data_IF_952586938956
#
_entry.id   IF_952586938956
#
_cell.length_a   1.000
_cell.length_b   1.000
_cell.length_c   1.000
_cell.angle_alpha   90.00
_cell.angle_beta   90.00
_cell.angle_gamma   90.00
#
_symmetry.space_group_name_H-M   'P 1'
#
loop_
_entity.id
_entity.type
_entity.pdbx_description
1 polymer ?
#
# COMPACT_ATOMS: atom_id res chain seq x y z
N UNK A 1 7.27 24.80 -1.18
CA UNK A 1 5.85 24.60 -1.28
C UNK A 1 5.63 23.51 -0.04
N UNK A 2 4.56 23.96 0.41
CA UNK A 2 3.96 23.54 1.77
C UNK A 2 3.51 22.06 0.75
N UNK A 3 4.07 20.83 1.56
CA UNK A 3 3.32 19.65 1.10
C UNK A 3 2.18 19.93 1.50
N UNK A 4 0.63 20.08 0.36
CA UNK A 4 -0.28 19.77 1.24
C UNK A 4 -0.44 17.86 2.10
N UNK A 5 -0.33 17.79 2.93
CA UNK A 5 -0.21 16.72 3.28
C UNK A 5 -1.72 16.11 3.09
N UNK A 6 -2.49 15.47 2.45
CA UNK A 6 -3.41 14.91 2.48
C UNK A 6 -3.60 13.97 3.17
N UNK A 7 -4.55 13.95 4.46
CA UNK A 7 -4.85 13.30 5.63
C UNK A 7 -6.00 12.46 4.90
N UNK A 8 -5.60 10.96 4.58
CA UNK A 8 -6.32 9.97 4.64
C UNK A 8 -6.80 9.14 5.54
N UNK A 9 -7.81 9.52 5.93
CA UNK A 9 -8.66 8.40 7.03
C UNK A 9 -8.50 7.03 6.81
N UNK A 10 -7.83 6.46 8.04
CA UNK A 10 -7.28 5.02 8.10
C UNK A 10 -8.55 4.16 7.88
N UNK A 11 -8.40 3.04 6.88
CA UNK A 11 -9.55 2.22 6.87
C UNK A 11 -10.10 1.40 8.09
N UNK A 12 -11.51 1.51 8.54
CA UNK A 12 -11.32 0.69 9.51
C UNK A 12 -12.83 -0.19 9.60
N UNK A 13 -13.37 -0.44 7.77
CA UNK A 13 -14.55 -1.27 7.53
C UNK A 13 -15.79 -0.59 7.45
N UNK A 14 -15.93 -0.13 8.87
CA UNK A 14 -17.27 0.89 8.85
C UNK A 14 -17.08 2.49 7.15
N UNK A 15 -16.26 2.52 7.38
CA UNK A 15 -15.96 3.35 6.23
C UNK A 15 -16.19 2.91 4.63
N UNK A 16 -16.32 3.63 3.77
CA UNK A 16 -16.46 3.66 2.11
C UNK A 16 -15.17 3.04 1.70
N UNK A 17 -15.01 1.38 1.71
CA UNK A 17 -13.76 0.98 1.05
C UNK A 17 -13.20 1.65 -0.19
N UNK A 18 -14.11 1.83 -1.23
CA UNK A 18 -13.58 2.62 -2.28
C UNK A 18 -13.19 3.99 -2.62
N UNK A 19 -13.93 4.37 -1.76
CA UNK A 19 -12.98 6.18 -1.22
C UNK A 19 -11.96 5.93 -0.70
N UNK A 20 -11.82 4.85 -0.29
CA UNK A 20 -10.41 5.29 0.35
C UNK A 20 -9.52 4.50 0.12
N UNK A 21 -9.98 3.06 -1.12
CA UNK A 21 -8.93 3.11 -2.14
C UNK A 21 -8.15 3.67 -3.06
N UNK A 22 -9.58 4.42 -3.69
CA UNK A 22 -9.10 5.52 -4.66
C UNK A 22 -8.23 6.55 -4.40
N UNK A 23 -8.59 7.08 -2.83
CA UNK A 23 -7.19 7.89 -2.36
C UNK A 23 -6.16 7.51 -2.09
N UNK A 24 -5.70 6.22 -1.56
CA UNK A 24 -4.65 5.49 -1.82
C UNK A 24 -3.87 4.78 -3.26
N UNK A 25 -4.68 4.91 -4.04
CA UNK A 25 -3.82 4.82 -5.26
C UNK A 25 -3.52 6.02 -5.53
N UNK A 26 -4.23 7.30 -5.50
CA UNK A 26 -3.59 8.67 -5.19
C UNK A 26 -2.13 8.53 -5.11
N UNK A 27 -2.27 8.83 -3.68
CA UNK A 27 -1.19 8.74 -2.64
C UNK A 27 0.19 7.93 -3.36
N UNK A 28 0.02 6.41 -3.48
CA UNK A 28 0.82 5.61 -4.14
C UNK A 28 1.38 6.13 -5.08
N UNK A 29 0.23 6.56 -6.01
CA UNK A 29 0.86 6.99 -7.23
C UNK A 29 1.64 8.87 -7.24
N UNK A 30 1.29 9.67 -6.21
CA UNK A 30 1.88 10.41 -5.86
C UNK A 30 3.40 10.42 -5.59
N UNK A 31 3.92 9.12 -5.10
CA UNK A 31 5.20 8.97 -4.51
C UNK A 31 5.93 8.35 -5.17
N UNK A 32 5.44 8.06 -6.95
CA UNK A 32 6.32 7.20 -7.97
C UNK A 32 5.78 6.05 -7.41
N UNK A 33 5.18 5.41 -7.09
CA UNK A 33 4.92 3.67 -6.51
C UNK A 33 3.91 3.12 -7.24
N UNK A 34 3.09 3.88 -8.21
CA UNK A 34 2.25 3.15 -9.27
C UNK A 34 2.37 2.18 -9.54
N UNK A 35 3.58 1.47 -10.18
CA UNK A 35 3.99 0.02 -10.95
C UNK A 35 3.92 -1.27 -9.55
N UNK A 36 4.00 -0.72 -8.38
CA UNK A 36 3.67 -1.66 -7.60
C UNK A 36 2.55 -1.50 -7.07
N UNK A 37 1.76 -0.82 -7.18
CA UNK A 37 0.18 -1.62 -7.24
C UNK A 37 -0.21 -2.45 -8.57
N UNK A 38 0.63 -3.17 -9.77
CA UNK A 38 0.08 -3.58 -10.87
C UNK A 38 0.89 -5.25 -10.81
N UNK A 39 1.78 -5.51 -9.58
CA UNK A 39 2.59 -6.18 -9.06
C UNK A 39 4.03 -6.05 -9.76
N UNK A 40 5.04 -7.15 -9.31
CA UNK A 40 5.99 -7.49 -9.57
C UNK A 40 6.89 -7.77 -11.12
N UNK A 41 5.75 -7.86 -11.79
CA UNK A 41 5.84 -8.48 -13.19
C UNK A 41 5.33 -7.16 -14.14
N UNK A 42 5.42 -6.27 -13.83
CA UNK A 42 5.29 -4.98 -14.13
C UNK A 42 6.14 -4.07 -13.73
N UNK A 43 7.54 -4.15 -13.04
CA UNK A 43 8.41 -3.66 -12.94
C UNK A 43 8.97 -3.48 -14.63
N UNK A 44 10.07 -2.81 -15.14
CA UNK A 44 11.08 -2.99 -15.92
C UNK A 44 11.77 -4.30 -15.68
N UNK A 45 12.21 -5.36 -16.93
CA UNK A 45 13.41 -5.97 -16.92
C UNK A 45 14.68 -5.89 -16.54
N UNK A 46 14.74 -4.67 -16.93
CA UNK A 46 16.15 -4.21 -16.10
C UNK A 46 16.36 -4.02 -14.68
N UNK A 47 15.31 -3.78 -14.18
CA UNK A 47 15.58 -3.16 -12.69
C UNK A 47 15.91 -4.71 -12.08
N UNK A 48 16.96 -4.13 -10.94
CA UNK A 48 17.12 -6.04 -10.20
C UNK A 48 15.98 -6.05 -9.35
N UNK A 49 16.18 -7.11 -8.83
CA UNK A 49 15.16 -8.13 -8.55
C UNK A 49 15.16 -7.49 -6.60
N UNK A 50 16.33 -7.14 -5.60
CA UNK A 50 16.33 -5.90 -4.55
C UNK A 50 15.37 -4.71 -4.65
N UNK A 51 15.27 -4.05 -5.91
CA UNK A 51 14.99 -2.79 -6.24
C UNK A 51 13.85 -3.05 -6.66
N UNK A 52 12.80 -4.01 -7.13
CA UNK A 52 11.53 -4.08 -7.29
C UNK A 52 11.29 -4.51 -5.64
N UNK A 53 11.36 -5.38 -5.21
CA UNK A 53 10.99 -5.60 -3.55
C UNK A 53 11.35 -4.72 -2.53
N UNK A 54 11.89 -3.69 -2.82
CA UNK A 54 11.95 -2.05 -2.04
C UNK A 54 11.04 -1.39 -2.56
N UNK A 55 10.53 -1.30 -3.62
CA UNK A 55 9.67 -0.55 -4.16
C UNK A 55 8.29 -1.27 -3.69
N UNK A 56 8.11 -2.32 -3.77
CA UNK A 56 6.78 -3.50 -3.64
C UNK A 56 6.67 -2.97 -1.87
N UNK A 57 7.84 -3.57 -1.23
CA UNK A 57 8.01 -3.38 0.58
C UNK A 57 7.62 -1.58 1.48
N UNK A 58 7.85 -0.73 0.08
CA UNK A 58 7.18 0.65 0.63
C UNK A 58 6.26 0.97 0.38
N UNK A 59 5.37 0.57 -0.97
CA UNK A 59 4.29 0.35 -1.03
C UNK A 59 3.23 0.05 -0.24
N UNK A 60 3.47 -1.68 0.11
CA UNK A 60 2.89 -2.26 1.09
C UNK A 60 2.27 -1.24 2.31
N UNK A 61 4.02 -0.74 2.93
CA UNK A 61 4.11 0.11 3.97
C UNK A 61 3.01 0.79 3.98
N UNK A 62 3.00 1.70 2.93
CA UNK A 62 1.86 3.18 2.81
C UNK A 62 0.64 2.58 3.00
N UNK A 63 0.21 1.47 2.24
CA UNK A 63 -1.52 0.67 2.48
C UNK A 63 -1.52 0.43 4.40
N UNK A 64 -0.56 -0.15 4.97
CA UNK A 64 -0.46 -0.65 6.33
C UNK A 64 -0.90 0.21 7.04
N UNK A 65 0.22 1.44 7.19
CA UNK A 65 -0.04 2.80 8.16
C UNK A 65 -1.68 3.46 8.05
N UNK A 66 -1.78 3.32 6.86
CA UNK A 66 -3.52 3.44 6.27
C UNK A 66 -4.75 2.53 6.43
N UNK A 67 -4.54 1.69 7.55
CA UNK A 67 -5.15 0.82 7.91
C UNK A 67 -5.46 1.14 9.67
N UNK A 68 -6.61 1.00 10.33
CA UNK A 68 -6.73 0.88 11.41
C UNK A 68 -6.36 -0.48 12.46
N UNK A 69 -5.70 -0.84 13.48
CA UNK A 69 -5.30 -1.19 14.58
C UNK A 69 -6.00 -2.48 14.30
N UNK A 70 -7.14 -2.50 14.27
CA UNK A 70 -8.65 -3.55 13.92
C UNK A 70 -8.07 -4.44 12.91
N UNK A 71 -8.16 -3.55 11.92
CA UNK A 71 -7.73 -4.26 10.41
C UNK A 71 -6.38 -5.10 10.37
N UNK A 72 -5.63 -4.16 10.81
CA UNK A 72 -3.75 -4.93 10.52
C UNK A 72 -3.73 -6.02 11.30
N UNK A 73 -4.05 -6.34 12.68
CA UNK A 73 -4.26 -7.49 13.19
C UNK A 73 -5.08 -8.46 12.59
N UNK A 74 -5.57 -8.58 11.80
CA UNK A 74 -6.69 -9.25 10.77
C UNK A 74 -5.97 -9.37 9.37
N UNK A 75 -5.13 -8.65 8.85
CA UNK A 75 -3.84 -9.00 7.86
C UNK A 75 -2.95 -9.71 8.11
N UNK A 76 -2.48 -9.23 9.42
CA UNK A 76 -1.42 -10.12 10.61
C UNK A 76 -1.69 -11.54 10.58
N UNK A 77 -2.61 -12.19 11.33
CA UNK A 77 -3.26 -13.20 11.09
C UNK A 77 -3.83 -14.06 9.73
N UNK A 78 -3.77 -13.20 8.78
CA UNK A 78 -3.79 -13.99 7.54
C UNK A 78 -2.57 -14.14 7.00
N UNK A 79 -1.67 -13.25 7.21
CA UNK A 79 0.12 -13.46 6.82
C UNK A 79 0.33 -15.35 7.17
N UNK A 80 0.02 -14.93 8.70
CA UNK A 80 0.37 -15.96 9.67
C UNK A 80 -0.14 -17.47 9.13
N UNK A 81 -1.70 -17.27 8.58
CA UNK A 81 -2.07 -18.38 7.94
C UNK A 81 -1.85 -18.89 7.07
N UNK A 82 -1.49 -18.43 5.71
CA UNK A 82 -0.66 -18.55 4.65
C UNK A 82 0.36 -18.88 4.58
N UNK A 83 1.33 -18.79 5.63
CA UNK A 83 2.94 -19.45 5.73
C UNK A 83 2.93 -20.92 6.56
N UNK A 84 1.81 -21.07 7.13
CA UNK A 84 1.66 -22.62 7.61
C UNK A 84 1.08 -23.67 6.27
#
# INVERSE_FOLDING_TARGET
MSEVKVEIKKFNRRNNFDLWSAKMKALITTQGLARALEGKAKFLETMQDPEKDELMERAMSIILLNLSDEVLIEVAEEKNVVAL
#
